data_IF_161053004124
#
_entry.id   IF_161053004124
#
_cell.length_a   1.000
_cell.length_b   1.000
_cell.length_c   1.000
_cell.angle_alpha   90.00
_cell.angle_beta   90.00
_cell.angle_gamma   90.00
#
_symmetry.space_group_name_H-M   'P 1'
#
loop_
_entity.id
_entity.type
_entity.pdbx_description
1 polymer ?
#
# COMPACT_ATOMS: atom_id res chain seq x y z
N UNK A 1 -13.11 4.31 -0.86
CA UNK A 1 -11.38 3.74 -0.76
C UNK A 1 -10.69 4.08 0.54
N UNK A 2 -11.19 4.53 1.40
CA UNK A 2 -10.59 4.43 2.62
C UNK A 2 -10.19 2.81 3.53
N UNK A 3 -11.49 2.29 2.85
CA UNK A 3 -11.51 0.87 3.55
C UNK A 3 -10.13 0.39 3.30
N UNK A 4 -9.33 -0.32 2.25
CA UNK A 4 -8.08 -0.90 2.34
C UNK A 4 -7.06 -0.74 2.67
N UNK A 5 -6.90 0.98 3.07
CA UNK A 5 -5.75 1.60 3.75
C UNK A 5 -6.38 1.05 5.21
N UNK A 6 -7.08 1.37 5.90
CA UNK A 6 -7.46 0.75 7.07
C UNK A 6 -7.00 -0.89 7.10
N UNK A 7 -7.43 -1.31 6.47
CA UNK A 7 -7.19 -2.99 6.80
C UNK A 7 -5.73 -2.88 6.40
N UNK A 8 -5.29 -1.92 5.67
CA UNK A 8 -3.44 -2.61 5.71
C UNK A 8 -2.88 -1.89 7.28
N UNK A 9 -3.27 -0.99 7.38
CA UNK A 9 -2.99 -0.12 8.50
C UNK A 9 -2.92 -1.56 10.00
N UNK A 10 -4.55 -1.77 10.11
CA UNK A 10 -4.96 -2.72 11.35
C UNK A 10 -3.81 -3.99 11.10
N UNK A 11 -3.53 -4.47 9.88
CA UNK A 11 -3.05 -6.35 9.27
C UNK A 11 -1.80 -5.66 9.40
N UNK A 12 -0.84 -4.61 9.13
CA UNK A 12 0.49 -4.76 9.50
C UNK A 12 1.22 -4.05 10.50
N UNK A 13 0.23 -3.69 11.70
CA UNK A 13 0.38 -2.96 12.73
C UNK A 13 0.85 -1.58 12.97
N UNK A 14 0.22 -1.39 12.20
CA UNK A 14 0.22 0.42 12.31
C UNK A 14 0.35 1.33 12.87
N UNK A 15 0.12 0.96 14.55
CA UNK A 15 0.64 1.83 15.58
C UNK A 15 2.30 1.74 16.08
N UNK A 16 2.91 0.69 14.92
CA UNK A 16 4.20 0.87 15.20
C UNK A 16 4.75 1.34 14.19
N UNK A 17 4.26 1.56 12.93
CA UNK A 17 4.85 2.32 12.05
C UNK A 17 5.95 3.54 12.19
N UNK A 18 6.70 3.51 11.49
CA UNK A 18 7.83 4.55 11.74
C UNK A 18 6.86 6.11 11.49
N UNK A 19 6.29 5.94 9.90
CA UNK A 19 5.84 7.28 9.31
C UNK A 19 4.17 6.61 9.39
N UNK A 20 3.47 7.13 10.41
CA UNK A 20 2.09 7.01 10.16
C UNK A 20 1.55 8.34 9.86
N UNK A 21 1.95 9.35 9.33
CA UNK A 21 1.34 10.45 9.50
C UNK A 21 -0.11 10.81 8.44
N UNK A 22 -1.03 11.52 8.91
CA UNK A 22 -2.47 11.10 8.10
C UNK A 22 -3.25 9.79 8.04
N UNK A 23 -2.51 9.07 8.79
CA UNK A 23 -3.09 7.34 8.82
C UNK A 23 -4.09 7.44 9.78
N UNK A 24 -5.09 6.60 9.31
CA UNK A 24 -6.26 6.78 10.75
C UNK A 24 -6.78 8.35 11.02
N UNK A 25 -6.70 9.46 10.25
CA UNK A 25 -7.24 10.81 10.76
C UNK A 25 -8.49 11.02 9.35
N UNK A 26 -8.72 12.53 9.61
CA UNK A 26 -10.35 12.91 8.25
C UNK A 26 -9.43 13.70 7.16
N UNK A 27 -7.94 13.32 7.38
CA UNK A 27 -6.99 14.05 6.42
C UNK A 27 -7.34 13.35 5.13
N UNK A 28 -7.40 13.77 3.63
CA UNK A 28 -7.41 12.94 2.53
C UNK A 28 -6.27 12.21 1.71
N UNK A 29 -6.77 10.43 2.06
CA UNK A 29 -5.51 10.03 1.67
C UNK A 29 -4.26 10.39 1.15
N UNK A 30 -4.54 10.75 -0.36
CA UNK A 30 -3.29 11.35 -1.01
C UNK A 30 -2.29 12.21 -0.80
N UNK A 31 -2.39 12.83 0.90
CA UNK A 31 -1.60 13.63 1.37
C UNK A 31 -0.96 12.52 2.90
N UNK A 32 -1.57 11.14 2.99
CA UNK A 32 -1.06 10.48 3.75
C UNK A 32 0.74 9.84 3.43
N UNK A 33 1.59 9.74 4.41
CA UNK A 33 2.79 9.29 4.05
C UNK A 33 2.97 8.24 3.14
N UNK A 34 3.36 8.00 2.61
CA UNK A 34 4.12 6.99 1.88
C UNK A 34 2.64 6.68 0.59
N UNK A 35 1.75 7.50 0.24
CA UNK A 35 0.70 7.38 -0.55
C UNK A 35 0.54 8.55 -1.85
N UNK A 36 0.96 7.97 -2.78
CA UNK A 36 0.94 8.90 -4.38
C UNK A 36 -0.16 9.02 -4.85
N UNK A 37 -1.04 9.58 -5.26
CA UNK A 37 -2.70 9.41 -5.97
C UNK A 37 -2.17 9.95 -7.70
N UNK A 38 -2.71 9.26 -8.67
CA UNK A 38 -2.78 10.23 -9.62
C UNK A 38 -3.29 11.72 -9.99
N UNK A 39 -2.18 12.14 -10.41
CA UNK A 39 -2.18 13.58 -10.22
C UNK A 39 -1.39 13.95 -12.07
N UNK A 40 -2.83 13.66 -12.75
CA UNK A 40 -2.53 14.20 -14.14
C UNK A 40 -3.74 14.94 -14.57
N UNK A 41 -4.66 14.57 -15.26
CA UNK A 41 -5.66 15.73 -15.38
C UNK A 41 -7.25 14.94 -14.82
N UNK A 42 -7.80 16.25 -14.27
CA UNK A 42 -8.82 16.47 -13.03
C UNK A 42 -10.03 15.32 -14.43
N UNK A 43 -10.05 15.64 -15.20
CA UNK A 43 -10.96 14.69 -16.28
C UNK A 43 -10.66 13.56 -16.20
N UNK A 44 -9.39 12.56 -15.90
CA UNK A 44 -9.43 11.23 -15.63
C UNK A 44 -9.96 10.85 -15.26
N UNK A 45 -10.13 9.31 -15.22
CA UNK A 45 -11.24 8.52 -14.19
C UNK A 45 -10.18 8.05 -13.19
N UNK A 46 -8.81 8.14 -13.33
CA UNK A 46 -7.62 8.18 -12.22
C UNK A 46 -7.53 8.94 -11.40
N UNK A 47 -8.18 10.55 -11.64
CA UNK A 47 -7.59 11.81 -10.92
C UNK A 47 -8.06 11.12 -9.04
N UNK A 48 -7.24 11.57 -8.46
CA UNK A 48 -7.45 11.08 -6.80
C UNK A 48 -7.18 9.80 -6.79
N UNK A 49 -7.05 8.60 -7.61
CA UNK A 49 -6.81 7.24 -7.52
C UNK A 49 -5.00 6.46 -6.72
N UNK A 50 -5.16 6.41 -6.02
CA UNK A 50 -3.93 5.65 -5.26
C UNK A 50 -2.91 4.81 -6.72
N UNK A 51 -2.34 5.81 -7.41
CA UNK A 51 -0.91 5.13 -8.24
C UNK A 51 0.19 4.41 -7.56
N UNK A 52 0.66 4.87 -6.22
CA UNK A 52 1.78 4.12 -5.73
C UNK A 52 1.39 4.19 -3.85
N UNK A 53 1.86 2.94 -3.29
CA UNK A 53 1.72 3.05 -1.93
C UNK A 53 4.01 3.07 -1.64
N UNK A 54 4.27 3.50 -1.52
CA UNK A 54 5.68 3.44 -0.55
C UNK A 54 6.12 3.49 1.19
N UNK A 55 5.90 2.15 1.37
CA UNK A 55 6.13 1.81 2.75
C UNK A 55 7.09 1.64 3.17
N UNK A 56 8.24 1.62 2.27
CA UNK A 56 9.87 1.48 2.31
C UNK A 56 10.28 1.49 3.99
N UNK A 57 10.58 0.92 4.42
CA UNK A 57 11.43 1.37 5.99
C UNK A 57 10.81 1.70 6.79
N UNK A 58 9.26 1.37 7.13
CA UNK A 58 7.87 1.87 7.40
C UNK A 58 7.81 0.84 8.78
N UNK A 59 8.73 -0.46 9.64
CA UNK A 59 8.50 -1.10 10.54
C UNK A 59 7.00 -1.72 10.58
N UNK A 60 6.60 -2.16 8.92
CA UNK A 60 5.39 -2.81 8.87
C UNK A 60 5.84 -4.39 9.14
N UNK A 61 4.46 -5.37 9.78
CA UNK A 61 4.81 -5.86 10.61
C UNK A 61 3.78 -7.20 10.42
N UNK A 62 3.88 -8.19 10.30
CA UNK A 62 2.83 -9.33 9.97
C UNK A 62 3.07 -9.89 8.74
N UNK A 63 1.64 -10.09 8.07
CA UNK A 63 1.22 -10.49 6.43
C UNK A 63 0.61 -9.76 6.51
N UNK A 64 1.22 -9.10 5.25
CA UNK A 64 0.59 -8.27 4.15
C UNK A 64 -1.08 -8.57 3.78
N UNK A 65 -1.62 -7.49 4.22
CA UNK A 65 -3.46 -8.33 3.70
C UNK A 65 -3.73 -8.36 2.28
N UNK A 66 -4.23 -9.22 1.94
CA UNK A 66 -4.72 -9.64 0.84
C UNK A 66 -5.22 -8.43 -0.72
N UNK A 67 -6.31 -7.90 0.21
CA UNK A 67 -7.72 -6.85 -0.03
C UNK A 67 -6.07 -5.53 -1.00
N UNK A 68 -4.19 -5.58 -0.51
CA UNK A 68 -3.78 -4.64 -1.06
C UNK A 68 -3.77 -4.77 -2.88
N UNK A 69 -4.28 -6.15 -3.02
CA UNK A 69 -3.81 -6.79 -4.51
C UNK A 69 -5.16 -6.16 -4.89
N UNK A 70 -6.29 -5.80 -4.76
CA UNK A 70 -7.72 -5.36 -5.35
C UNK A 70 -7.34 -3.60 -5.03
N UNK A 71 -6.34 -3.09 -4.85
CA UNK A 71 -6.61 -1.74 -5.05
C UNK A 71 -6.45 -1.13 -6.42
N UNK A 72 -7.82 -0.53 -7.39
CA UNK A 72 -7.59 -0.33 -8.65
C UNK A 72 -6.39 1.16 -8.41
N UNK A 73 -5.96 1.02 -10.12
CA UNK A 73 -4.84 1.69 -10.58
C UNK A 73 -3.52 1.65 -9.89
N UNK A 74 -3.34 0.57 -8.86
CA UNK A 74 -1.99 1.29 -8.25
C UNK A 74 -1.09 0.30 -8.95
N UNK A 75 0.00 0.95 -9.62
CA UNK A 75 1.04 0.64 -10.41
C UNK A 75 1.91 0.66 -9.84
N UNK A 76 2.59 1.03 -8.59
CA UNK A 76 3.58 0.74 -7.65
C UNK A 76 3.38 0.66 -6.19
N UNK A 77 3.79 -0.84 -5.62
CA UNK A 77 4.04 -1.19 -4.31
C UNK A 77 5.46 -1.24 -3.81
N UNK A 78 6.49 -0.21 -2.74
CA UNK A 78 7.11 -0.37 -2.49
C UNK A 78 7.61 -0.89 -1.09
N UNK A 79 7.75 -2.30 -0.58
CA UNK A 79 7.16 -2.59 0.63
C UNK A 79 9.00 -3.04 1.50
N UNK A 80 10.16 -2.66 0.53
CA UNK A 80 11.34 -3.07 1.20
C UNK A 80 12.01 -2.28 2.86
N UNK A 81 13.00 -3.13 2.80
CA UNK A 81 13.04 -2.37 4.50
C UNK A 81 12.02 -2.71 5.41
N UNK A 82 11.11 -3.71 5.56
CA UNK A 82 10.35 -4.47 6.39
C UNK A 82 10.59 -5.63 6.92
N UNK A 83 11.50 -6.13 7.56
CA UNK A 83 12.13 -7.31 7.50
C UNK A 83 11.10 -8.37 8.78
N UNK A 84 9.86 -7.73 9.28
CA UNK A 84 8.97 -8.31 10.06
C UNK A 84 7.58 -8.53 9.27
N UNK A 85 7.73 -8.05 8.35
CA UNK A 85 6.52 -8.38 7.18
C UNK A 85 6.51 -9.61 6.31
N UNK A 86 5.54 -10.46 6.07
CA UNK A 86 5.46 -11.34 4.85
C UNK A 86 4.68 -11.39 4.15
N UNK A 87 4.23 -11.96 2.85
CA UNK A 87 3.86 -11.41 1.64
C UNK A 87 3.19 -12.70 1.01
N UNK A 88 2.16 -12.93 0.51
CA UNK A 88 1.31 -14.33 -0.04
C UNK A 88 0.70 -13.82 -1.22
N UNK A 89 0.44 -14.29 -2.71
CA UNK A 89 0.29 -13.82 -3.70
C UNK A 89 -1.44 -14.59 -4.23
N UNK A 90 -2.29 -15.18 -3.28
CA UNK A 90 -3.14 -16.03 -3.63
C UNK A 90 -3.76 -14.61 -4.44
N UNK A 91 -4.06 -13.87 -4.49
CA UNK A 91 -5.07 -12.51 -5.02
C UNK A 91 -4.50 -12.02 -5.51
N UNK A 92 -3.07 -12.23 -5.88
CA UNK A 92 -1.97 -11.05 -6.53
C UNK A 92 -2.93 -11.09 -8.03
N UNK A 93 -3.39 -11.64 -9.26
CA UNK A 93 -4.18 -12.10 -10.15
C UNK A 93 -5.19 -10.38 -10.34
N UNK A 94 -5.21 -10.12 -9.27
CA UNK A 94 -6.76 -8.71 -8.89
C UNK A 94 -5.38 -7.44 -9.33
N UNK A 95 -4.23 -7.96 -8.70
CA UNK A 95 -3.66 -6.33 -9.13
C UNK A 95 -3.21 -5.82 -10.47
N UNK A 96 -3.85 -5.36 -11.40
CA UNK A 96 -4.22 -5.62 -13.10
C UNK A 96 -3.24 -4.69 -13.59
N UNK A 97 -3.35 -3.63 -12.45
CA UNK A 97 -2.15 -2.19 -13.12
C UNK A 97 -0.85 -2.23 -12.01
N UNK A 98 -0.57 -3.46 -11.49
CA UNK A 98 0.85 -3.21 -10.78
C UNK A 98 2.64 -3.67 -11.66
N UNK A 99 2.78 -2.88 -12.25
CA UNK A 99 3.74 -2.81 -13.04
C UNK A 99 5.34 -3.21 -11.52
N UNK A 100 5.19 -2.30 -10.59
CA UNK A 100 6.27 -2.44 -10.05
C UNK A 100 5.92 -3.09 -8.82
N UNK A 101 6.53 -3.89 -8.11
CA UNK A 101 6.59 -4.76 -6.85
C UNK A 101 8.17 -4.50 -6.02
N UNK A 102 8.41 -4.53 -5.31
CA UNK A 102 9.64 -3.86 -4.79
C UNK A 102 9.41 -4.39 -3.71
N UNK A 103 10.39 -5.66 -3.25
CA UNK A 103 9.98 -6.30 -1.60
C UNK A 103 11.50 -6.34 -1.25
N UNK A 104 12.49 -6.28 -1.32
CA UNK A 104 13.83 -6.38 -1.03
C UNK A 104 13.57 -7.96 -0.32
N UNK A 105 13.81 -8.31 0.55
CA UNK A 105 14.36 -9.45 1.63
C UNK A 105 13.43 -9.97 2.56
N UNK A 106 11.87 -9.48 1.91
CA UNK A 106 10.58 -9.64 2.29
C UNK A 106 10.71 -11.34 2.16
N UNK A 107 10.26 -11.82 3.30
CA UNK A 107 9.77 -13.69 2.76
C UNK A 107 8.76 -13.94 2.44
N UNK A 108 8.47 -14.55 0.84
CA UNK A 108 7.29 -14.87 0.22
C UNK A 108 6.92 -16.08 0.83
N UNK A 109 5.68 -16.40 1.14
CA UNK A 109 4.98 -17.70 1.44
C UNK A 109 4.63 -17.61 -0.22
N UNK A 110 4.34 -19.41 -0.81
CA UNK A 110 3.48 -19.76 -1.74
C UNK A 110 2.35 -20.35 -0.98
#
# INVERSE_FOLDING_TARGET
>A
MPEILGILYDGTSGYYWNDSNGWFTNDPYCSWSGVQCHDVDYYDERYGQIEALDLSSNNLQGELPQEIWSIPFLSRLILRENPDLTVRFDESRKAEYLNQLVLGRIPQKV
#
